data_IF_389961208387
#
_entry.id   IF_389961208387
#
_cell.length_a   1.000
_cell.length_b   1.000
_cell.length_c   1.000
_cell.angle_alpha   90.00
_cell.angle_beta   90.00
_cell.angle_gamma   90.00
#
_symmetry.space_group_name_H-M   'P 1'
#
loop_
_entity.id
_entity.type
_entity.pdbx_description
1 polymer ?
#
# COMPACT_ATOMS: atom_id res chain seq x y z
N UNK A 1 7.32 -17.51 -7.62
CA UNK A 1 6.91 -15.67 -7.56
C UNK A 1 6.58 -15.38 -5.60
N UNK A 2 6.94 -14.77 -4.67
CA UNK A 2 6.70 -14.31 -3.54
C UNK A 2 5.86 -13.10 -3.33
N UNK A 3 4.55 -13.57 -2.85
CA UNK A 3 3.38 -12.20 -2.72
C UNK A 3 3.56 -11.95 -0.72
N UNK A 4 3.10 -10.63 -1.01
CA UNK A 4 3.05 -10.17 0.56
C UNK A 4 1.75 -11.27 1.54
N UNK A 5 0.65 -11.49 0.61
CA UNK A 5 0.05 -12.47 1.39
C UNK A 5 0.59 -13.64 1.98
N UNK A 6 1.81 -14.35 0.77
CA UNK A 6 2.05 -15.57 1.21
C UNK A 6 3.29 -15.35 2.11
N UNK A 7 3.61 -14.43 2.25
CA UNK A 7 4.85 -14.19 3.37
C UNK A 7 3.99 -13.95 4.64
N UNK A 8 3.12 -13.05 4.36
CA UNK A 8 2.27 -12.70 5.96
C UNK A 8 1.79 -14.54 6.50
N UNK A 9 1.17 -15.05 5.75
CA UNK A 9 0.60 -16.53 5.83
C UNK A 9 1.67 -16.99 6.27
N UNK A 10 2.85 -17.59 5.11
CA UNK A 10 3.58 -18.79 6.19
C UNK A 10 4.42 -18.35 7.55
N UNK A 11 4.40 -17.27 8.15
CA UNK A 11 4.87 -16.70 9.13
C UNK A 11 4.07 -16.49 9.94
N UNK A 12 2.44 -17.05 9.78
CA UNK A 12 1.80 -16.03 10.47
C UNK A 12 1.38 -14.59 11.30
N UNK A 13 2.06 -13.69 10.63
CA UNK A 13 2.30 -12.17 11.15
C UNK A 13 0.90 -11.32 10.29
N UNK A 14 0.93 -10.53 11.43
CA UNK A 14 -0.01 -9.06 11.05
C UNK A 14 0.88 -7.79 11.25
N UNK A 15 0.20 -7.02 10.37
CA UNK A 15 1.16 -5.86 10.96
C UNK A 15 0.61 -4.24 10.79
N UNK A 16 1.07 -3.81 11.82
CA UNK A 16 0.06 -2.52 11.99
C UNK A 16 0.54 -1.50 11.12
N UNK A 17 1.67 -1.55 10.73
CA UNK A 17 1.88 -0.63 9.77
C UNK A 17 3.01 -0.89 9.02
N UNK A 18 3.06 -0.86 7.23
CA UNK A 18 3.64 -1.07 6.19
C UNK A 18 4.18 0.16 5.68
N UNK A 19 5.61 0.67 5.60
CA UNK A 19 6.15 1.81 4.91
C UNK A 19 6.62 0.65 3.54
N UNK A 20 6.46 1.48 2.66
CA UNK A 20 6.24 0.63 1.06
C UNK A 20 7.05 2.12 0.37
N UNK A 21 8.19 1.53 -0.33
CA UNK A 21 8.86 2.74 -1.44
C UNK A 21 9.88 2.36 -2.63
N UNK A 22 9.17 1.46 -3.42
CA UNK A 22 9.65 0.63 -4.49
C UNK A 22 9.08 0.88 -5.44
N UNK A 23 10.42 1.08 -6.22
CA UNK A 23 10.64 1.86 -7.59
C UNK A 23 9.62 1.08 -8.56
N UNK A 24 8.62 1.71 -8.89
CA UNK A 24 7.58 1.13 -9.86
C UNK A 24 6.88 -0.07 -9.60
N UNK A 25 7.53 -1.06 -8.55
CA UNK A 25 6.37 -2.02 -8.34
C UNK A 25 4.94 -1.89 -7.15
N UNK A 26 5.00 -0.79 -6.56
CA UNK A 26 3.86 -0.68 -5.67
C UNK A 26 2.70 -1.16 -5.94
N UNK A 27 2.08 -1.34 -7.13
CA UNK A 27 0.79 -1.72 -7.09
C UNK A 27 1.01 -3.10 -7.01
N UNK A 28 1.91 -3.93 -7.76
CA UNK A 28 1.95 -5.20 -8.00
C UNK A 28 2.13 -5.78 -6.47
N UNK A 29 2.97 -4.98 -5.54
CA UNK A 29 2.60 -5.46 -4.14
C UNK A 29 1.47 -5.87 -3.30
N UNK A 30 0.72 -4.06 -3.82
CA UNK A 30 -0.84 -4.35 -3.03
C UNK A 30 -1.73 -5.20 -3.43
N UNK A 31 -1.64 -5.76 -4.86
CA UNK A 31 -2.29 -6.72 -5.64
C UNK A 31 -2.09 -7.59 -4.96
N UNK A 32 -0.45 -8.70 -4.52
CA UNK A 32 -0.49 -9.65 -3.93
C UNK A 32 -0.67 -9.28 -2.31
N UNK A 33 -1.50 -8.42 -1.81
CA UNK A 33 -1.10 -8.19 -0.46
C UNK A 33 -3.44 -8.04 -0.14
N UNK A 34 -4.21 -8.50 -1.22
CA UNK A 34 -5.73 -8.58 -1.00
C UNK A 34 -6.36 -9.32 0.13
N UNK A 35 -5.85 -10.52 0.15
CA UNK A 35 -6.30 -11.35 1.18
C UNK A 35 -6.04 -10.74 2.45
N UNK A 36 -4.82 -10.19 2.91
CA UNK A 36 -4.12 -9.30 4.20
C UNK A 36 -5.17 -8.67 4.17
N UNK A 37 -5.16 -7.56 3.14
CA UNK A 37 -6.02 -5.97 3.49
C UNK A 37 -7.44 -6.75 3.80
N UNK A 38 -8.60 -7.74 2.76
CA UNK A 38 -9.11 -8.58 3.09
C UNK A 38 -10.00 -8.73 5.15
N UNK A 39 -8.82 -9.55 5.56
CA UNK A 39 -9.39 -10.11 6.17
C UNK A 39 -8.06 -8.75 7.84
N UNK A 40 -8.39 -7.76 7.43
CA UNK A 40 -7.30 -7.00 8.31
C UNK A 40 -6.03 -7.01 8.79
N UNK A 41 -5.15 -8.10 8.51
CA UNK A 41 -4.26 -8.34 8.83
C UNK A 41 -2.64 -7.15 8.49
N UNK A 42 -3.51 -5.99 7.27
CA UNK A 42 -2.71 -4.74 8.02
C UNK A 42 -3.21 -3.77 7.78
N UNK A 43 -3.14 -3.04 8.82
CA UNK A 43 -3.61 -1.91 9.85
C UNK A 43 -3.22 -0.38 8.93
N UNK A 44 -2.19 -0.40 8.10
CA UNK A 44 -1.76 1.21 7.81
C UNK A 44 -0.68 1.17 6.74
N UNK A 45 -0.82 1.61 5.92
CA UNK A 45 0.07 2.24 4.81
C UNK A 45 0.55 3.61 4.54
N UNK A 46 2.02 3.65 4.56
CA UNK A 46 2.61 4.71 3.93
C UNK A 46 3.56 4.32 2.71
N UNK A 47 3.25 4.85 1.47
CA UNK A 47 3.17 4.18 0.06
C UNK A 47 4.47 5.60 -0.84
N UNK A 48 5.17 5.66 -0.86
CA UNK A 48 5.91 6.23 -1.71
C UNK A 48 5.67 5.62 -3.52
N UNK A 49 5.21 6.74 -4.63
CA UNK A 49 4.45 6.36 -5.40
C UNK A 49 5.27 6.91 -6.67
N UNK A 50 6.09 6.19 -7.72
CA UNK A 50 6.99 6.95 -8.37
C UNK A 50 6.44 7.18 -9.94
N UNK A 51 5.26 7.08 -10.11
CA UNK A 51 4.70 8.01 -11.21
C UNK A 51 3.22 8.39 -10.47
N UNK A 52 2.25 9.46 -11.64
CA UNK A 52 1.11 9.68 -11.47
C UNK A 52 -0.16 8.32 -11.61
N UNK A 53 0.27 7.60 -12.45
CA UNK A 53 0.10 6.23 -12.62
C UNK A 53 -0.37 5.68 -11.52
N UNK A 54 0.92 4.95 -10.99
CA UNK A 54 0.75 4.43 -9.98
C UNK A 54 0.47 4.65 -8.89
N UNK A 55 0.01 5.58 -8.34
CA UNK A 55 -0.01 6.75 -7.54
C UNK A 55 -1.86 6.46 -7.38
N UNK A 56 -2.18 7.03 -8.61
CA UNK A 56 -3.91 6.65 -9.05
C UNK A 56 -4.27 5.36 -8.62
N UNK A 57 -3.67 4.43 -8.86
CA UNK A 57 -3.56 2.63 -9.26
C UNK A 57 -3.78 2.44 -7.54
N UNK A 58 -2.63 2.90 -6.81
CA UNK A 58 -2.51 2.71 -5.25
C UNK A 58 -3.69 3.10 -4.63
N UNK A 59 -4.08 4.50 -4.46
CA UNK A 59 -5.08 5.08 -4.27
C UNK A 59 -6.41 4.16 -4.32
N UNK A 60 -6.80 3.94 -5.71
CA UNK A 60 -8.05 3.53 -6.14
C UNK A 60 -7.92 2.14 -5.26
N UNK A 61 -7.09 1.37 -4.98
CA UNK A 61 -6.75 0.16 -4.00
C UNK A 61 -7.35 0.26 -2.82
N UNK A 62 -6.25 1.01 -2.08
CA UNK A 62 -7.03 1.71 -0.66
C UNK A 62 -8.35 2.05 -0.25
N UNK A 63 -8.91 2.60 -1.39
CA UNK A 63 -10.53 2.45 -1.13
C UNK A 63 -10.95 1.64 -1.41
N UNK A 64 -10.73 0.51 -2.32
CA UNK A 64 -11.33 -0.53 -2.71
C UNK A 64 -11.35 -0.88 -1.64
N UNK A 65 -10.34 -1.38 -0.98
CA UNK A 65 -9.92 -2.28 0.73
C UNK A 65 -10.17 -1.67 1.61
N UNK A 66 -11.11 -0.36 2.28
CA UNK A 66 -11.81 0.30 2.93
C UNK A 66 -10.71 1.19 3.63
N UNK A 67 -9.63 1.43 3.39
CA UNK A 67 -8.84 2.26 4.31
C UNK A 67 -9.47 3.83 4.11
N UNK A 68 -9.23 4.34 5.33
CA UNK A 68 -9.29 6.01 5.50
C UNK A 68 -8.06 6.49 4.83
N UNK A 69 -8.13 7.22 3.72
CA UNK A 69 -6.90 7.81 3.42
C UNK A 69 -6.71 9.12 4.22
N UNK A 70 -5.46 9.09 4.36
CA UNK A 70 -4.65 10.25 5.33
C UNK A 70 -4.12 11.26 4.63
N UNK A 71 -3.40 10.53 3.90
CA UNK A 71 -2.26 11.23 2.99
C UNK A 71 -2.17 10.75 1.54
N UNK A 72 -2.88 11.83 0.44
CA UNK A 72 -2.73 12.02 -1.30
C UNK A 72 -2.35 12.97 -1.19
N UNK A 73 -0.88 12.78 -1.96
CA UNK A 73 -0.28 13.94 -2.04
C UNK A 73 0.55 13.45 -3.64
N UNK A 74 0.52 13.90 -4.87
CA UNK A 74 1.04 13.40 -5.81
C UNK A 74 2.54 14.66 -5.94
N UNK A 75 3.76 14.69 -6.15
CA UNK A 75 4.80 15.62 -6.23
C UNK A 75 4.79 16.25 -4.54
N UNK A 76 5.72 16.07 -4.27
CA UNK A 76 5.90 17.15 -2.94
C UNK A 76 7.40 17.08 -3.00
N UNK A 77 7.72 18.25 -2.20
CA UNK A 77 8.29 19.12 -2.07
C UNK A 77 9.93 18.66 -1.88
N UNK A 78 10.05 17.60 -1.02
CA UNK A 78 10.81 16.89 -0.28
C UNK A 78 11.34 15.37 -1.42
N UNK A 79 10.20 14.46 -2.01
CA UNK A 79 10.00 13.46 -3.00
C UNK A 79 9.61 14.15 -4.19
N UNK A 80 10.79 13.87 -5.46
CA UNK A 80 10.12 14.30 -6.52
C UNK A 80 8.54 12.76 -6.66
N UNK A 81 8.68 12.04 -6.46
CA UNK A 81 7.68 10.83 -6.25
C UNK A 81 6.22 11.55 -5.07
N UNK A 82 5.28 10.80 -5.84
CA UNK A 82 4.02 10.92 -4.43
C UNK A 82 4.11 9.64 -3.46
N UNK A 83 3.71 10.59 -2.36
CA UNK A 83 3.08 10.07 -0.61
C UNK A 83 1.70 9.73 -0.82
N UNK A 84 1.20 8.61 -0.57
CA UNK A 84 0.00 8.13 -0.22
C UNK A 84 0.03 7.83 1.42
N UNK A 85 -0.75 7.47 2.32
CA UNK A 85 -1.41 6.92 3.21
C UNK A 85 -2.74 6.23 3.47
N UNK A 86 -2.66 5.27 4.05
CA UNK A 86 -4.21 5.20 4.62
C UNK A 86 -3.94 4.28 5.56
N UNK A 87 -5.54 4.12 6.45
CA UNK A 87 -5.12 3.34 7.64
C UNK A 87 -6.56 2.72 7.70
N UNK A 88 -6.92 1.11 8.01
CA UNK A 88 -8.20 0.23 8.24
C UNK A 88 -9.25 1.25 9.45
N UNK A 89 -10.36 1.38 9.44
CA UNK A 89 -11.20 2.07 10.16
C UNK A 89 -11.51 1.20 11.50
#
# INVERSE_FOLDING_TARGET
TQTLDRFLDRHALEVDFVKMDIQGAEYQVLEGAGQAAQKGKIKSWLIGTHSETLHAKCLSWLKKHHYRILVDQFETQDQPDGILAGTLL
#
